data_IF_954798455220
#
_entry.id   IF_954798455220
#
_cell.length_a   1.000
_cell.length_b   1.000
_cell.length_c   1.000
_cell.angle_alpha   90.00
_cell.angle_beta   90.00
_cell.angle_gamma   90.00
#
_symmetry.space_group_name_H-M   'P 1'
#
loop_
_entity.id
_entity.type
_entity.pdbx_description
1 polymer ?
#
# COMPACT_ATOMS: atom_id res chain seq x y z
N UNK A 1 -2.30 -19.94 9.01
CA UNK A 1 -2.65 -18.92 9.06
C UNK A 1 -3.01 -18.07 8.20
N UNK A 2 -3.47 -17.31 8.49
CA UNK A 2 -4.21 -16.24 7.15
C UNK A 2 -3.57 -15.34 5.98
N UNK A 3 -3.70 -15.56 5.01
CA UNK A 3 -3.07 -14.66 4.12
C UNK A 3 -3.04 -13.19 4.56
N UNK A 4 -2.02 -12.52 4.14
CA UNK A 4 -1.99 -10.78 4.34
C UNK A 4 -2.86 -10.18 3.36
N UNK A 5 -4.33 -9.90 4.00
CA UNK A 5 -4.78 -9.26 2.81
C UNK A 5 -4.39 -8.01 2.47
N UNK A 6 -3.97 -7.84 0.48
CA UNK A 6 -3.31 -6.11 0.72
C UNK A 6 -4.14 -5.61 -0.66
N UNK A 7 -4.46 -4.28 -0.32
CA UNK A 7 -5.40 -3.56 -1.31
C UNK A 7 -4.20 -2.83 -1.89
N UNK A 8 -4.52 -2.63 -3.55
CA UNK A 8 -2.95 -1.67 -4.11
C UNK A 8 -4.06 -0.70 -4.46
N UNK A 9 -3.42 0.89 -4.00
CA UNK A 9 -3.88 2.45 -4.94
C UNK A 9 -2.71 2.24 -5.65
N UNK A 10 -3.12 2.24 -7.28
CA UNK A 10 -2.46 2.93 -8.02
C UNK A 10 -2.99 3.41 -9.53
N UNK A 11 -2.53 4.55 -9.42
CA UNK A 11 -3.65 5.07 -11.25
C UNK A 11 -3.43 4.98 -12.13
N UNK A 12 -1.80 3.79 -12.63
CA UNK A 12 -1.30 3.54 -13.63
C UNK A 12 -2.15 1.93 -14.02
N UNK A 13 -3.01 1.80 -14.61
CA UNK A 13 -3.94 0.64 -15.02
C UNK A 13 -2.82 0.06 -15.95
N UNK A 14 -1.98 -0.22 -16.66
CA UNK A 14 -0.85 -1.11 -16.01
C UNK A 14 -0.03 -1.91 -15.27
N UNK A 15 0.69 -0.81 -14.24
CA UNK A 15 1.53 -1.21 -13.43
C UNK A 15 0.95 -2.21 -12.02
N UNK A 16 -0.67 -1.27 -12.12
CA UNK A 16 -1.46 -1.90 -11.22
C UNK A 16 -2.08 -3.57 -11.51
N UNK A 17 -2.24 -3.39 -12.51
CA UNK A 17 -2.79 -4.64 -12.92
C UNK A 17 -1.37 -6.11 -13.11
N UNK A 18 0.04 -5.42 -13.31
CA UNK A 18 1.06 -5.85 -13.53
C UNK A 18 1.38 -6.49 -12.03
N UNK A 19 1.35 -5.36 -10.65
CA UNK A 19 1.74 -5.34 -9.25
C UNK A 19 1.04 -6.44 -9.12
N UNK A 20 -0.31 -6.75 -9.03
CA UNK A 20 -1.32 -7.16 -8.78
C UNK A 20 -1.16 -9.10 -8.76
N UNK A 21 -0.73 -9.20 -10.15
CA UNK A 21 -0.32 -10.66 -10.91
C UNK A 21 0.67 -10.61 -9.94
N UNK A 22 2.04 -10.18 -9.78
CA UNK A 22 3.46 -10.31 -9.30
C UNK A 22 3.00 -10.60 -7.80
N UNK A 23 2.39 -9.68 -7.04
CA UNK A 23 2.25 -9.91 -5.69
C UNK A 23 1.59 -11.21 -5.48
N UNK A 24 0.37 -11.68 -6.39
CA UNK A 24 -0.53 -12.78 -5.95
C UNK A 24 0.39 -14.26 -5.67
N UNK A 25 1.55 -14.03 -6.46
CA UNK A 25 2.25 -15.23 -6.83
C UNK A 25 3.05 -15.82 -5.55
N UNK A 26 3.40 -13.91 -4.67
CA UNK A 26 3.99 -14.66 -3.34
C UNK A 26 2.98 -15.46 -2.13
N UNK A 27 3.72 -16.59 -1.72
CA UNK A 27 3.18 -17.06 -0.74
C UNK A 27 2.30 -16.45 0.78
N UNK A 28 1.29 -16.32 1.07
CA UNK A 28 0.71 -15.74 2.38
C UNK A 28 0.26 -14.31 1.99
N UNK A 29 0.03 -14.24 0.42
CA UNK A 29 -0.44 -12.90 0.30
C UNK A 29 -1.49 -12.69 -0.60
N UNK A 30 -2.64 -11.92 -0.14
CA UNK A 30 -3.53 -12.02 -1.41
C UNK A 30 -4.04 -10.79 -1.43
N UNK A 31 -4.28 -10.57 -2.59
CA UNK A 31 -4.82 -9.16 -3.82
C UNK A 31 -6.09 -9.07 -3.05
N UNK A 32 -6.72 -8.54 -2.28
CA UNK A 32 -8.09 -8.46 -2.03
C UNK A 32 -8.70 -7.45 -3.39
N UNK A 33 -7.91 -6.08 -3.81
CA UNK A 33 -8.54 -5.40 -4.50
C UNK A 33 -7.38 -4.48 -5.37
N UNK A 34 -8.05 -3.88 -5.74
CA UNK A 34 -6.79 -2.68 -6.92
C UNK A 34 -7.62 -1.53 -7.38
N UNK A 35 -7.65 -0.39 -6.95
CA UNK A 35 -8.44 0.49 -7.41
C UNK A 35 -7.34 1.87 -7.95
N UNK A 36 -7.70 2.94 -8.77
CA UNK A 36 -7.22 3.35 -9.41
C UNK A 36 -6.89 5.02 -8.82
N UNK A 37 -8.26 5.30 -8.37
CA UNK A 37 -8.48 6.19 -7.23
C UNK A 37 -8.19 6.57 -5.93
N UNK A 38 -7.33 7.36 -5.07
CA UNK A 38 -6.99 7.65 -3.99
C UNK A 38 -8.42 7.79 -2.59
N UNK A 39 -9.19 8.54 -3.86
CA UNK A 39 -10.45 8.37 -2.71
C UNK A 39 -10.87 7.11 -2.69
N UNK A 40 -10.96 6.49 -3.05
CA UNK A 40 -11.78 5.00 -3.12
C UNK A 40 -10.98 4.33 -1.87
N UNK A 41 -9.74 4.82 -1.48
CA UNK A 41 -9.07 3.60 -0.84
C UNK A 41 -9.93 3.50 0.79
N UNK A 42 -10.16 4.45 1.45
CA UNK A 42 -10.14 3.88 2.87
C UNK A 42 -11.89 3.52 2.64
N UNK A 43 -12.62 3.09 1.88
CA UNK A 43 -13.81 2.42 1.73
C UNK A 43 -13.76 1.41 1.53
N UNK A 44 -12.59 1.18 0.12
CA UNK A 44 -12.16 -0.34 -0.73
C UNK A 44 -11.75 -0.88 0.82
N UNK A 45 -10.71 -0.32 1.35
CA UNK A 45 -10.18 -1.14 2.47
C UNK A 45 -10.69 -1.73 3.32
N UNK A 46 -11.97 -0.84 3.89
CA UNK A 46 -13.08 -1.37 4.84
C UNK A 46 -13.67 -2.16 4.67
N UNK A 47 -14.91 -1.91 3.06
CA UNK A 47 -15.46 -3.48 2.11
C UNK A 47 -14.47 -4.40 2.14
N UNK A 48 -13.33 -4.74 1.84
CA UNK A 48 -12.87 -5.89 1.72
C UNK A 48 -12.03 -5.98 2.72
N UNK A 49 -11.76 -5.46 4.12
CA UNK A 49 -11.17 -5.92 4.95
C UNK A 49 -9.50 -6.48 5.12
N UNK A 50 -9.05 -5.12 4.18
CA UNK A 50 -7.93 -5.06 3.78
C UNK A 50 -6.52 -5.12 4.85
N UNK A 51 -5.55 -5.42 5.42
CA UNK A 51 -4.90 -5.56 6.33
C UNK A 51 -3.80 -4.58 6.20
N UNK A 52 -3.32 -4.53 5.15
CA UNK A 52 -2.29 -3.71 4.47
C UNK A 52 -2.90 -3.11 3.25
N UNK A 53 -2.53 -1.72 3.26
CA UNK A 53 -2.95 -0.60 1.76
C UNK A 53 -1.83 -0.32 1.28
N UNK A 54 -1.14 -1.16 0.22
CA UNK A 54 -0.49 -0.14 -0.72
C UNK A 54 -0.65 1.03 -1.49
N UNK A 55 -0.14 2.24 -1.26
CA UNK A 55 -0.71 3.80 -1.75
C UNK A 55 0.25 4.53 -2.69
N UNK A 56 0.22 4.21 -3.83
CA UNK A 56 1.00 5.41 -4.77
C UNK A 56 1.28 6.80 -3.98
N UNK A 57 2.24 7.09 -3.55
CA UNK A 57 2.77 8.75 -2.98
C UNK A 57 2.03 9.45 -3.90
N UNK A 58 2.15 9.50 -5.14
CA UNK A 58 1.53 10.33 -5.75
C UNK A 58 0.31 10.03 -6.92
N UNK A 59 -0.85 10.43 -6.54
CA UNK A 59 -2.47 10.28 -7.08
C UNK A 59 -2.64 11.35 -7.94
N UNK A 60 -3.59 11.37 -8.85
CA UNK A 60 -4.03 12.34 -9.44
C UNK A 60 -5.36 12.97 -9.00
N UNK A 61 -6.38 12.50 -8.09
CA UNK A 61 -7.25 12.80 -7.04
C UNK A 61 -6.79 13.49 -5.82
N UNK A 62 -6.00 13.07 -4.97
CA UNK A 62 -5.47 12.99 -3.25
C UNK A 62 -4.10 12.84 -3.70
N UNK A 63 -3.38 13.52 -2.76
CA UNK A 63 -2.01 12.83 -2.11
C UNK A 63 -2.46 11.66 -1.59
N UNK A 64 -1.20 10.78 -1.53
CA UNK A 64 -0.99 9.22 -1.54
C UNK A 64 -1.14 9.44 0.77
N UNK A 65 -0.70 10.80 1.22
CA UNK A 65 -0.27 11.36 2.09
C UNK A 65 -2.18 11.23 2.87
N UNK A 66 -2.78 11.93 2.11
CA UNK A 66 -4.50 12.27 2.58
C UNK A 66 -5.21 10.94 2.36
N UNK A 67 -4.77 10.18 1.19
CA UNK A 67 -5.29 8.71 1.26
C UNK A 67 -5.27 7.95 2.86
N UNK A 68 -3.39 7.98 2.50
CA UNK A 68 -3.48 7.18 4.00
C UNK A 68 -3.71 7.83 5.35
N UNK A 69 -4.31 9.11 5.38
CA UNK A 69 -4.83 9.53 6.44
C UNK A 69 -6.15 8.88 6.70
N UNK A 70 -6.81 8.97 5.32
CA UNK A 70 -8.32 8.81 5.47
C UNK A 70 -8.75 6.95 5.84
N UNK A 71 -7.46 6.07 5.17
CA UNK A 71 -7.71 5.14 5.45
C UNK A 71 -7.19 4.84 7.42
N UNK A 72 -6.56 5.25 7.56
CA UNK A 72 -5.66 5.13 9.18
C UNK A 72 -7.53 5.53 9.95
N UNK A 73 -8.14 6.59 9.33
CA UNK A 73 -9.47 7.40 10.45
C UNK A 73 -10.23 6.24 10.40
N UNK A 74 -10.24 5.27 8.91
CA UNK A 74 -11.80 4.14 8.67
C UNK A 74 -11.18 3.40 9.25
N UNK A 75 -10.34 2.63 8.78
CA UNK A 75 -9.90 1.31 9.05
C UNK A 75 -8.44 1.66 9.82
N UNK A 76 -8.53 1.55 11.36
CA UNK A 76 -7.29 1.46 12.43
C UNK A 76 -6.43 0.34 12.29
N UNK A 77 -7.15 -0.90 12.11
CA UNK A 77 -6.59 -2.04 12.15
C UNK A 77 -5.72 -2.15 10.95
N UNK A 78 -5.73 -1.36 9.28
CA UNK A 78 -4.78 -1.54 8.31
C UNK A 78 -3.61 -0.62 8.80
N UNK A 79 -2.64 -1.27 8.11
CA UNK A 79 -1.57 -0.47 7.64
C UNK A 79 -1.36 0.27 6.42
N UNK A 80 -0.36 0.62 6.00
CA UNK A 80 -0.06 1.70 4.91
C UNK A 80 1.61 1.34 4.54
N UNK A 81 1.65 0.97 3.35
CA UNK A 81 2.70 1.47 2.68
C UNK A 81 2.12 2.01 1.73
N UNK A 82 3.81 3.06 0.89
CA UNK A 82 3.47 3.69 -0.08
C UNK A 82 4.72 3.18 -1.14
N UNK A 83 4.26 3.42 -1.65
CA UNK A 83 5.11 3.34 -3.26
C UNK A 83 5.52 4.26 -4.29
N UNK A 84 6.48 4.43 -4.42
CA UNK A 84 6.37 5.85 -5.31
C UNK A 84 7.77 5.62 -6.54
N UNK A 85 7.18 6.36 -7.64
CA UNK A 85 8.49 5.67 -9.10
C UNK A 85 9.56 7.00 -8.54
N UNK A 86 9.22 8.07 -7.88
CA UNK A 86 10.33 9.42 -7.80
C UNK A 86 10.89 9.54 -6.67
N UNK A 87 10.25 8.84 -5.64
CA UNK A 87 10.54 9.87 -4.23
C UNK A 87 12.42 10.39 -4.16
N UNK A 88 11.89 11.27 -3.48
CA UNK A 88 13.55 12.37 -3.02
C UNK A 88 13.45 11.08 -1.34
N UNK A 89 15.32 11.82 -0.72
CA UNK A 89 15.07 11.57 0.72
C UNK A 89 14.56 12.04 1.16
N UNK A 90 14.12 13.28 0.98
CA UNK A 90 13.00 14.13 1.68
C UNK A 90 12.11 13.44 2.14
N UNK A 91 11.09 12.94 1.22
CA UNK A 91 10.20 12.22 1.09
C UNK A 91 10.18 10.65 2.03
N UNK A 92 11.43 10.07 1.65
CA UNK A 92 11.79 8.62 2.40
C UNK A 92 11.64 9.09 3.42
N UNK A 93 12.15 10.22 4.46
CA UNK A 93 12.85 10.28 5.69
C UNK A 93 11.30 11.14 6.15
N UNK A 94 10.74 11.76 5.18
CA UNK A 94 9.00 12.04 5.96
C UNK A 94 8.35 10.80 6.35
N UNK A 95 8.86 10.01 5.51
CA UNK A 95 7.66 8.60 5.82
C UNK A 95 8.41 7.87 6.67
N UNK A 96 9.74 8.04 6.86
CA UNK A 96 10.22 7.17 7.84
C UNK A 96 9.62 7.60 9.47
N UNK A 97 10.11 8.90 9.31
CA UNK A 97 9.40 9.79 10.71
C UNK A 97 7.79 9.80 10.94
N UNK A 98 7.74 9.55 9.96
CA UNK A 98 5.46 9.39 10.18
C UNK A 98 5.57 7.78 10.61
N UNK A 99 6.46 6.62 10.65
CA UNK A 99 6.17 5.36 10.40
C UNK A 99 5.64 4.31 9.44
N UNK A 100 5.97 5.23 8.47
CA UNK A 100 5.19 3.94 7.82
C UNK A 100 6.34 4.28 6.32
N UNK A 101 6.06 3.09 6.16
CA UNK A 101 7.26 2.03 5.01
C UNK A 101 7.59 3.02 3.44
N UNK A 102 8.01 3.55 3.19
CA UNK A 102 8.26 3.74 1.65
C UNK A 102 8.98 3.24 0.92
N UNK A 103 8.22 2.83 -0.22
CA UNK A 103 9.16 1.34 -1.17
C UNK A 103 9.19 2.52 -2.82
N UNK A 104 10.13 2.32 -3.43
CA UNK A 104 10.23 3.08 -4.55
C UNK A 104 10.23 2.08 -5.50
N UNK A 105 9.36 2.33 -6.57
CA UNK A 105 9.18 1.36 -7.92
C UNK A 105 10.28 0.59 -8.49
N UNK A 106 11.28 0.99 -8.22
CA UNK A 106 12.45 0.27 -9.13
C UNK A 106 13.51 -0.22 -7.95
N UNK A 107 13.14 -0.55 -7.18
CA UNK A 107 13.75 -1.86 -6.04
C UNK A 107 13.18 -2.67 -6.36
N UNK A 108 11.89 -3.19 -7.07
CA UNK A 108 11.72 -4.96 -7.17
C UNK A 108 10.82 -4.91 -6.16
N UNK A 109 9.97 -5.71 -6.91
CA UNK A 109 8.95 -6.53 -5.87
C UNK A 109 9.23 -7.15 -4.62
N UNK A 110 10.30 -7.74 -4.53
CA UNK A 110 10.68 -8.20 -3.25
C UNK A 110 10.73 -7.34 -1.98
N UNK A 111 11.38 -6.22 -2.40
CA UNK A 111 11.38 -5.40 -1.26
C UNK A 111 10.04 -4.88 -1.21
N UNK A 112 9.24 -4.41 -2.10
CA UNK A 112 7.64 -3.98 -1.40
C UNK A 112 6.75 -5.62 -0.63
N UNK A 113 7.57 -6.50 -1.01
CA UNK A 113 6.87 -8.03 -0.39
C UNK A 113 7.31 -7.65 0.95
N UNK A 114 8.69 -7.43 1.60
CA UNK A 114 8.94 -7.31 2.77
C UNK A 114 8.55 -6.24 3.56
N UNK A 115 8.14 -5.01 2.62
CA UNK A 115 7.26 -4.21 3.69
C UNK A 115 6.24 -4.41 4.28
N UNK A 116 5.14 -5.30 2.64
CA UNK A 116 4.04 -5.74 3.27
C UNK A 116 3.97 -6.86 4.65
N UNK A 117 4.61 -7.53 4.59
CA UNK A 117 4.79 -8.58 5.75
C UNK A 117 5.49 -7.73 6.92
N UNK A 118 6.42 -6.84 6.59
CA UNK A 118 6.40 -5.72 8.12
C UNK A 118 5.50 -4.97 8.56
N UNK A 119 5.04 -4.54 7.84
CA UNK A 119 3.36 -3.91 8.10
C UNK A 119 2.52 -4.56 8.71
N UNK A 120 2.31 -5.55 8.12
CA UNK A 120 1.25 -6.57 8.67
C UNK A 120 1.69 -7.27 9.96
N UNK A 121 3.08 -7.52 10.27
CA UNK A 121 3.39 -7.99 11.45
C UNK A 121 3.42 -7.35 12.66
N UNK A 122 3.49 -5.80 12.35
CA UNK A 122 3.46 -4.67 13.49
C UNK A 122 1.98 -4.75 14.35
N UNK A 123 1.03 -4.96 13.21
CA UNK A 123 -0.62 -4.72 13.43
C UNK A 123 -1.09 -5.81 14.00
N UNK A 124 -0.11 -7.03 14.22
CA UNK A 124 -0.54 -8.26 14.73
C UNK A 124 0.06 -8.02 15.97
N UNK A 125 0.98 -7.86 16.18
CA UNK A 125 1.64 -7.35 17.82
C UNK A 125 1.05 -6.65 18.73
#
# INVERSE_FOLDING_TARGET
MDAIRVLLVEDNDVYRESLAFLLARYDGLEIVGAVGMGGSAARSCAELRADVVVIDYRLPDIDGTEAAAEVRDRCPNASVVFLSASAGQDEVDAARRSGTPLVRKDEGVDVLVRAVRGAAERMSS
#
